data_IF_716700039196
#
_entry.id   IF_716700039196
#
_cell.length_a   1.000
_cell.length_b   1.000
_cell.length_c   1.000
_cell.angle_alpha   90.00
_cell.angle_beta   90.00
_cell.angle_gamma   90.00
#
_symmetry.space_group_name_H-M   'P 1'
#
loop_
_entity.id
_entity.type
_entity.pdbx_description
1 polymer ?
#
# COMPACT_ATOMS: atom_id res chain seq x y z
N UNK A 1 24.07 -5.42 5.15
CA UNK A 1 22.83 -6.09 5.14
C UNK A 1 22.81 -6.15 6.50
N UNK A 2 21.21 -5.77 6.77
CA UNK A 2 21.05 -5.52 8.29
C UNK A 2 20.10 -6.83 8.66
N UNK A 3 20.83 -7.55 9.48
CA UNK A 3 19.84 -8.88 9.45
C UNK A 3 18.65 -8.01 10.63
N UNK A 4 17.37 -8.75 9.39
CA UNK A 4 16.62 -8.10 10.54
C UNK A 4 15.63 -9.29 10.86
N UNK A 5 16.58 -9.57 12.03
CA UNK A 5 15.47 -10.42 13.01
C UNK A 5 14.72 -10.07 13.52
N UNK A 6 13.27 -10.27 13.50
CA UNK A 6 12.07 -9.76 14.16
C UNK A 6 12.22 -10.72 15.69
N UNK A 7 13.22 -9.85 16.43
CA UNK A 7 13.26 -10.61 17.83
C UNK A 7 12.11 -10.04 18.72
N UNK A 8 11.57 -8.74 18.62
CA UNK A 8 11.09 -8.27 20.16
C UNK A 8 9.70 -8.37 19.09
N UNK A 9 8.64 -8.01 20.56
CA UNK A 9 6.94 -8.12 19.79
C UNK A 9 6.72 -6.36 20.63
N UNK A 10 6.69 -5.78 19.79
CA UNK A 10 6.07 -4.32 20.13
C UNK A 10 4.33 -4.38 20.37
N UNK A 11 4.31 -3.50 21.38
CA UNK A 11 3.21 -2.90 22.02
C UNK A 11 2.25 -2.00 20.74
N UNK A 12 1.51 -2.38 20.04
CA UNK A 12 0.72 -1.48 19.63
C UNK A 12 -0.32 -1.60 19.89
N UNK A 13 -1.15 -1.72 20.54
CA UNK A 13 -2.23 -2.07 21.20
C UNK A 13 -3.34 -0.68 21.20
N UNK A 14 -2.64 0.33 21.25
CA UNK A 14 -2.91 2.02 21.00
C UNK A 14 -3.23 2.28 20.00
N UNK A 15 -3.53 1.24 18.89
CA UNK A 15 -3.90 1.60 17.20
C UNK A 15 -4.97 1.36 17.29
N UNK A 16 -5.70 2.50 16.03
CA UNK A 16 -6.89 1.91 16.26
C UNK A 16 -7.08 2.11 14.56
N UNK A 17 -8.10 0.63 14.58
CA UNK A 17 -7.99 0.38 13.01
C UNK A 17 -9.21 0.51 12.50
N UNK A 18 -8.91 1.19 11.14
CA UNK A 18 -9.73 1.49 10.25
C UNK A 18 -10.73 0.12 9.65
N UNK A 19 -12.06 0.20 9.78
CA UNK A 19 -12.86 -0.69 9.18
C UNK A 19 -13.87 -0.25 7.77
N UNK A 20 -12.89 0.98 7.38
CA UNK A 20 -13.14 1.37 5.99
C UNK A 20 -12.73 1.07 5.00
N UNK A 21 -13.31 -0.14 4.26
CA UNK A 21 -13.50 -0.83 2.97
C UNK A 21 -13.25 0.76 2.13
N UNK A 22 -12.55 1.34 1.73
CA UNK A 22 -12.45 2.11 0.40
C UNK A 22 -12.24 1.68 -0.61
N UNK A 23 -14.04 1.87 -0.96
CA UNK A 23 -14.91 1.10 -2.17
C UNK A 23 -14.17 1.44 -3.44
N UNK A 24 -12.77 0.82 -3.84
CA UNK A 24 -12.40 1.05 -5.02
C UNK A 24 -11.98 -0.63 -5.72
N UNK A 25 -13.03 -1.05 -5.89
CA UNK A 25 -13.46 -2.69 -6.73
C UNK A 25 -11.98 -3.35 -6.29
N UNK A 26 -11.49 -3.71 -5.61
CA UNK A 26 -10.97 -4.59 -4.73
C UNK A 26 -11.13 -4.83 -3.49
N UNK A 27 -12.23 -6.08 -2.95
CA UNK A 27 -12.41 -6.91 -2.17
C UNK A 27 -11.25 -6.88 -1.26
N UNK A 28 -10.48 -6.40 -0.71
CA UNK A 28 -9.67 -6.40 0.14
C UNK A 28 -10.15 -5.26 2.04
N UNK A 29 -10.44 -6.43 2.70
CA UNK A 29 -10.82 -6.15 3.94
C UNK A 29 -9.50 -5.63 4.74
N UNK A 30 -8.77 -5.23 4.66
CA UNK A 30 -7.55 -4.85 5.59
C UNK A 30 -7.40 -3.77 6.34
N UNK A 31 -7.76 -3.74 7.97
CA UNK A 31 -7.29 -3.24 8.56
C UNK A 31 -6.18 -2.39 8.84
N UNK A 32 -6.41 -1.18 8.28
CA UNK A 32 -5.58 0.19 8.29
C UNK A 32 -5.60 0.68 9.85
N UNK A 33 -4.17 1.16 10.02
CA UNK A 33 -3.62 2.13 10.91
C UNK A 33 -2.93 3.03 10.81
N UNK A 34 -3.05 4.18 11.81
CA UNK A 34 -1.98 5.38 11.28
C UNK A 34 -1.47 6.06 12.72
N UNK A 35 0.30 6.13 12.67
CA UNK A 35 0.10 7.11 13.88
C UNK A 35 1.78 8.11 13.78
N UNK A 36 1.73 8.74 14.30
CA UNK A 36 2.97 9.84 13.82
C UNK A 36 3.96 9.44 15.11
N UNK A 37 5.24 8.72 14.02
CA UNK A 37 6.50 8.59 14.87
C UNK A 37 7.64 9.34 14.35
N UNK A 38 8.05 10.38 15.59
CA UNK A 38 9.35 11.32 15.07
C UNK A 38 8.80 12.20 14.42
N UNK A 39 7.29 12.82 14.00
CA UNK A 39 7.23 14.04 13.30
C UNK A 39 6.48 13.48 11.65
N UNK A 40 6.73 12.10 11.18
CA UNK A 40 6.71 11.07 10.28
C UNK A 40 5.34 10.22 10.70
N UNK A 41 4.43 10.36 9.25
CA UNK A 41 3.49 9.79 9.59
C UNK A 41 3.72 8.26 9.26
N UNK A 42 3.23 7.00 9.75
CA UNK A 42 3.53 6.06 10.01
C UNK A 42 2.25 5.35 9.66
N UNK A 43 1.77 4.60 8.46
CA UNK A 43 0.86 3.61 8.09
C UNK A 43 1.50 2.27 8.33
N UNK A 44 0.19 1.76 8.91
CA UNK A 44 0.31 0.06 9.51
C UNK A 44 -0.90 -0.61 8.41
N UNK A 45 -0.61 -1.81 8.09
CA UNK A 45 -1.79 -2.56 6.82
C UNK A 45 -1.72 -4.28 7.81
N UNK A 46 -2.68 -4.58 8.39
CA UNK A 46 -2.66 -6.23 8.68
C UNK A 46 -3.61 -6.78 7.66
N UNK A 47 -2.71 -8.17 7.81
CA UNK A 47 -3.39 -9.14 6.76
C UNK A 47 -4.46 -9.28 7.06
N UNK A 48 -5.14 -10.23 6.35
CA UNK A 48 -6.41 -10.67 5.73
C UNK A 48 -7.59 -10.68 8.00
N UNK A 49 -7.97 -10.39 7.89
CA UNK A 49 -8.71 -10.38 9.38
C UNK A 49 -10.01 -10.77 9.57
N UNK A 50 -10.72 -11.73 10.34
CA UNK A 50 -11.73 -12.07 9.94
C UNK A 50 -11.91 -11.95 11.89
N UNK A 51 -13.21 -11.70 12.83
CA UNK A 51 -13.62 -11.30 13.75
C UNK A 51 -13.71 -12.97 14.59
N UNK A 52 -13.67 -13.41 14.23
CA UNK A 52 -13.82 -14.96 14.78
C UNK A 52 -13.07 -16.11 14.84
N UNK A 53 -11.58 -15.85 13.69
CA UNK A 53 -10.36 -16.59 13.55
C UNK A 53 -9.29 -15.50 14.02
N UNK A 54 -9.28 -14.06 13.63
CA UNK A 54 -8.19 -13.35 14.01
C UNK A 54 -7.43 -12.86 12.51
N UNK A 55 -6.38 -13.05 12.73
CA UNK A 55 -5.32 -12.58 11.48
C UNK A 55 -5.37 -13.68 10.85
N UNK A 56 -6.07 -14.21 9.91
CA UNK A 56 -5.52 -15.52 8.61
C UNK A 56 -5.24 -15.26 7.39
N UNK A 57 -4.18 -14.19 7.23
CA UNK A 57 -4.21 -13.34 5.91
C UNK A 57 -2.23 -13.76 5.80
N UNK A 58 -2.03 -13.71 4.73
CA UNK A 58 -0.57 -13.30 4.77
C UNK A 58 0.28 -11.75 3.61
N UNK A 59 -0.54 -11.62 3.86
CA UNK A 59 -0.74 -10.19 2.73
C UNK A 59 0.61 -9.07 3.23
N UNK A 60 0.67 -9.60 4.30
CA UNK A 60 2.07 -8.44 5.14
C UNK A 60 3.06 -8.61 4.65
N UNK A 61 3.47 -10.40 4.35
CA UNK A 61 4.21 -10.82 3.92
C UNK A 61 4.36 -10.75 2.62
N UNK A 62 3.58 -11.37 1.86
CA UNK A 62 3.82 -10.54 0.43
C UNK A 62 4.18 -9.20 0.35
N UNK A 63 3.76 -8.12 0.72
CA UNK A 63 4.26 -6.72 0.50
C UNK A 63 5.47 -6.43 0.74
N UNK A 64 5.78 -7.15 1.94
CA UNK A 64 7.68 -7.63 2.05
C UNK A 64 8.55 -7.69 0.81
N UNK A 65 7.59 -9.55 0.59
CA UNK A 65 8.34 -10.13 -0.23
C UNK A 65 8.96 -9.11 -1.79
N UNK A 66 7.56 -8.27 -2.20
CA UNK A 66 7.37 -7.79 -3.30
C UNK A 66 8.26 -6.71 -3.33
N UNK A 67 8.26 -5.83 -2.05
CA UNK A 67 9.02 -4.76 -1.75
C UNK A 67 10.72 -5.00 -1.95
N UNK A 68 11.19 -6.15 -1.81
CA UNK A 68 12.37 -6.92 -1.54
C UNK A 68 12.67 -6.92 -2.82
N UNK A 69 12.03 -7.56 -3.77
CA UNK A 69 12.14 -7.78 -5.09
C UNK A 69 12.04 -7.02 -5.82
N UNK A 70 11.61 -5.65 -5.62
CA UNK A 70 11.76 -4.46 -6.59
C UNK A 70 12.79 -3.45 -5.82
N UNK A 71 13.55 -3.87 -4.49
CA UNK A 71 15.23 -2.79 -4.45
C UNK A 71 15.77 -3.83 -5.07
N UNK A 72 15.54 -5.38 -5.76
CA UNK A 72 16.44 -5.95 -5.86
C UNK A 72 16.42 -5.81 -7.52
N UNK A 73 15.50 -5.72 -8.27
CA UNK A 73 15.31 -5.06 -9.89
C UNK A 73 15.82 -3.66 -9.67
N UNK A 74 16.21 -2.50 -8.67
CA UNK A 74 16.55 -1.41 -8.83
C UNK A 74 14.93 -0.70 -9.10
N UNK A 75 13.79 -1.38 -9.13
CA UNK A 75 12.84 -0.05 -9.15
C UNK A 75 12.12 0.71 -8.06
N UNK A 76 11.92 2.12 -8.38
CA UNK A 76 11.55 2.76 -6.91
C UNK A 76 9.97 1.96 -6.65
N UNK A 77 9.61 2.15 -5.37
CA UNK A 77 8.93 1.59 -5.01
C UNK A 77 8.84 2.32 -2.99
N UNK A 78 7.64 1.88 -2.43
CA UNK A 78 7.13 2.14 -1.15
C UNK A 78 7.93 1.06 -0.35
N UNK A 79 8.71 1.74 0.50
CA UNK A 79 9.42 0.67 1.57
C UNK A 79 8.74 0.06 2.63
N UNK A 80 8.53 -1.43 2.84
CA UNK A 80 7.88 -1.75 3.73
C UNK A 80 8.65 -2.50 5.08
N UNK A 81 8.39 -2.25 6.34
CA UNK A 81 9.04 -2.98 7.46
C UNK A 81 7.92 -3.77 7.70
N UNK A 82 8.30 -5.35 8.33
CA UNK A 82 7.39 -6.38 8.95
C UNK A 82 7.80 -5.96 10.35
N UNK A 83 6.57 -6.10 11.02
CA UNK A 83 6.56 -5.69 12.14
C UNK A 83 5.92 -7.10 13.03
N UNK A 84 6.43 -7.38 14.27
CA UNK A 84 5.89 -8.51 14.92
C UNK A 84 5.40 -7.72 16.36
N UNK A 85 4.11 -7.71 16.45
CA UNK A 85 2.95 -7.01 17.68
C UNK A 85 2.17 -7.14 18.39
N UNK A 86 2.27 -7.03 19.81
CA UNK A 86 0.54 -6.95 20.05
C UNK A 86 -0.09 -5.83 19.87
N UNK A 87 -1.46 -6.13 18.97
CA UNK A 87 -2.49 -5.36 18.73
C UNK A 87 -4.13 -5.35 19.34
N UNK A 88 -4.59 -4.64 19.40
CA UNK A 88 -6.05 -4.32 19.78
C UNK A 88 -7.11 -4.28 18.72
N UNK A 89 -7.59 -5.64 18.49
CA UNK A 89 -9.18 -5.36 17.34
C UNK A 89 -10.26 -5.40 17.71
N UNK A 90 -11.20 -4.99 18.18
CA UNK A 90 -12.65 -4.89 18.80
C UNK A 90 -12.47 -5.37 20.44
N UNK A 91 -11.65 -5.06 20.94
CA UNK A 91 -11.44 -5.24 22.39
C UNK A 91 -10.81 -6.79 22.80
N UNK A 92 -10.22 -7.32 21.33
CA UNK A 92 -9.55 -8.81 21.53
C UNK A 92 -8.13 -8.41 21.46
N UNK A 93 -7.18 -8.94 22.11
CA UNK A 93 -5.74 -8.59 21.99
C UNK A 93 -4.83 -9.62 21.37
N UNK A 94 -4.32 -9.39 19.84
CA UNK A 94 -3.52 -10.31 19.00
C UNK A 94 -2.28 -10.47 18.83
N UNK A 95 -1.47 -11.49 19.47
CA UNK A 95 -0.14 -11.32 19.01
C UNK A 95 0.49 -11.89 17.21
N UNK A 96 0.52 -10.94 16.45
CA UNK A 96 0.80 -11.07 14.69
C UNK A 96 1.47 -10.22 14.49
N UNK A 97 1.95 -10.70 13.04
CA UNK A 97 2.62 -9.97 11.84
C UNK A 97 1.60 -9.14 11.12
N UNK A 98 2.34 -7.50 10.91
CA UNK A 98 1.77 -6.85 10.27
C UNK A 98 2.99 -5.77 9.87
N UNK A 99 2.72 -5.32 8.64
CA UNK A 99 3.63 -4.42 7.28
C UNK A 99 3.22 -2.92 7.90
N UNK A 100 4.44 -1.85 8.08
CA UNK A 100 4.42 -0.54 8.20
C UNK A 100 5.00 0.11 7.17
N UNK A 101 4.62 1.51 6.58
CA UNK A 101 5.24 2.39 5.70
C UNK A 101 5.19 3.69 6.21
N UNK A 102 6.47 4.32 5.88
CA UNK A 102 6.07 6.00 6.47
C UNK A 102 5.60 6.81 4.70
N UNK A 103 4.63 7.68 5.62
CA UNK A 103 3.92 8.04 4.25
C UNK A 103 4.82 8.59 3.48
N UNK A 104 4.89 8.85 2.16
CA UNK A 104 6.07 8.65 0.87
C UNK A 104 5.49 10.27 0.36
N UNK A 105 4.16 10.60 0.40
CA UNK A 105 3.95 12.61 0.33
C UNK A 105 4.39 13.11 1.19
N UNK A 106 5.11 14.34 0.07
CA UNK A 106 5.61 15.38 0.73
C UNK A 106 4.77 16.30 1.26
N UNK A 107 5.02 17.13 1.75
CA UNK A 107 3.85 18.37 1.59
C UNK A 107 3.36 19.43 1.46
N UNK A 108 2.15 19.34 0.81
CA UNK A 108 1.45 20.02 -0.06
C UNK A 108 1.19 18.94 -1.45
N UNK A 109 1.27 17.78 -1.50
CA UNK A 109 1.51 16.80 -2.39
C UNK A 109 0.00 16.40 -2.17
N UNK A 110 -0.97 15.72 -3.04
CA UNK A 110 -1.84 14.96 -3.24
C UNK A 110 -1.85 13.59 -3.67
N UNK A 111 -2.17 12.46 -3.22
CA UNK A 111 -2.88 11.09 -3.89
C UNK A 111 -3.79 11.28 -4.69
N UNK A 112 -3.63 10.73 -6.13
CA UNK A 112 -4.85 10.60 -7.07
C UNK A 112 -5.10 9.05 -7.19
N UNK A 113 -5.81 8.30 -6.89
CA UNK A 113 -6.07 6.62 -7.77
C UNK A 113 -5.40 6.63 -8.97
N UNK A 114 -4.42 5.80 -9.61
CA UNK A 114 -4.05 5.62 -11.23
C UNK A 114 -5.38 5.61 -11.90
N UNK A 115 -6.78 4.72 -11.61
CA UNK A 115 -8.08 4.99 -12.42
C UNK A 115 -8.49 6.24 -12.37
N UNK A 116 -8.60 7.19 -11.55
CA UNK A 116 -9.21 8.45 -11.57
C UNK A 116 -8.36 9.44 -12.00
N UNK A 117 -7.19 9.51 -12.27
CA UNK A 117 -5.95 10.12 -13.39
C UNK A 117 -6.28 9.73 -14.45
N UNK A 118 -6.35 8.54 -15.01
CA UNK A 118 -6.77 7.51 -16.09
C UNK A 118 -8.26 8.15 -16.83
N UNK A 119 -8.80 8.08 -16.09
CA UNK A 119 -10.72 8.70 -16.50
C UNK A 119 -10.24 10.15 -16.49
N UNK A 120 -9.58 11.28 -16.19
CA UNK A 120 -9.36 12.29 -16.21
C UNK A 120 -8.68 13.00 -17.47
N UNK A 121 -7.49 11.92 -18.01
CA UNK A 121 -6.54 12.08 -18.80
C UNK A 121 -6.65 11.56 -20.21
N UNK A 122 -7.75 10.41 -19.80
CA UNK A 122 -7.74 10.04 -21.44
C UNK A 122 -9.41 10.43 -22.28
N UNK A 123 -8.58 10.41 -23.76
CA UNK A 123 -9.64 10.74 -24.46
C UNK A 123 -11.44 10.41 -24.60
N UNK A 124 -11.81 9.15 -23.85
CA UNK A 124 -12.29 8.73 -23.56
C UNK A 124 -12.60 8.40 -21.86
N UNK A 125 -13.81 8.44 -21.24
CA UNK A 125 -14.04 8.49 -19.75
C UNK A 125 -13.82 7.16 -19.51
N UNK A 126 -13.28 6.41 -19.57
CA UNK A 126 -13.31 4.77 -19.30
C UNK A 126 -12.07 4.51 -18.18
N UNK A 127 -12.32 3.40 -17.48
CA UNK A 127 -11.39 2.74 -16.92
C UNK A 127 -10.00 1.83 -17.46
N UNK A 128 -9.31 1.96 -16.21
CA UNK A 128 -7.57 1.59 -17.38
C UNK A 128 -8.48 -0.32 -17.76
N UNK A 129 -9.44 -0.58 -16.52
CA UNK A 129 -9.74 -2.32 -17.20
C UNK A 129 -10.24 -2.17 -18.74
N UNK A 130 -11.09 -1.45 -18.31
CA UNK A 130 -12.33 -1.25 -19.77
C UNK A 130 -11.13 -0.77 -21.24
N UNK A 131 -10.03 -0.04 -21.17
CA UNK A 131 -9.02 -0.32 -22.00
C UNK A 131 -8.43 -1.27 -22.37
N UNK A 132 -7.74 -1.95 -21.27
CA UNK A 132 -7.06 -3.24 -21.17
C UNK A 132 -7.74 -4.46 -22.25
N UNK A 133 -9.30 -4.61 -21.94
CA UNK A 133 -10.36 -5.35 -22.08
C UNK A 133 -10.42 -5.02 -23.66
N UNK A 134 -10.65 -3.59 -24.18
CA UNK A 134 -10.64 -3.48 -25.76
C UNK A 134 -9.47 -3.35 -26.25
N UNK A 135 -8.02 -3.10 -25.41
CA UNK A 135 -7.18 -2.44 -26.73
C UNK A 135 -6.10 -3.75 -26.25
N UNK A 136 -6.19 -4.43 -25.14
CA UNK A 136 -5.55 -5.55 -25.00
C UNK A 136 -4.31 -4.98 -23.86
N UNK A 137 -3.54 -5.92 -23.42
CA UNK A 137 -2.52 -5.54 -22.32
C UNK A 137 -1.64 -4.46 -22.40
N UNK A 138 -0.70 -5.31 -23.67
CA UNK A 138 0.61 -4.70 -24.28
C UNK A 138 0.37 -3.00 -24.80
N UNK A 139 -0.94 -2.89 -25.41
CA UNK A 139 -1.41 -1.19 -25.61
C UNK A 139 -0.96 -0.60 -24.17
N UNK A 140 -2.15 -0.90 -22.87
CA UNK A 140 -2.20 -0.36 -21.62
C UNK A 140 -0.44 -0.62 -21.02
N UNK A 141 0.14 -1.57 -21.16
CA UNK A 141 1.63 -1.18 -20.41
C UNK A 141 2.33 -0.02 -21.17
N UNK A 142 1.93 0.21 -22.25
CA UNK A 142 3.21 1.01 -22.99
C UNK A 142 2.18 2.41 -23.02
N UNK A 143 1.26 2.85 -22.91
CA UNK A 143 0.44 4.11 -22.56
C UNK A 143 1.26 3.83 -20.72
N UNK A 144 0.93 3.25 -20.36
CA UNK A 144 1.48 3.42 -18.45
C UNK A 144 3.01 3.83 -18.48
N UNK A 145 3.92 3.43 -19.26
CA UNK A 145 4.78 3.50 -19.78
C UNK A 145 5.51 4.68 -20.01
N UNK A 146 4.55 5.46 -20.75
CA UNK A 146 4.48 6.74 -21.49
C UNK A 146 4.03 7.85 -20.68
N UNK A 147 2.64 7.77 -19.51
CA UNK A 147 2.58 8.46 -18.62
C UNK A 147 3.56 8.22 -17.81
N UNK A 148 4.50 7.70 -17.00
CA UNK A 148 5.21 7.33 -15.92
C UNK A 148 6.18 8.46 -16.53
N UNK A 149 6.90 8.42 -17.77
CA UNK A 149 7.62 9.23 -18.24
C UNK A 149 6.84 10.64 -18.16
N UNK A 150 6.03 10.92 -18.52
CA UNK A 150 5.23 12.16 -18.44
C UNK A 150 5.11 12.67 -16.92
N UNK A 151 4.98 12.01 -16.32
CA UNK A 151 4.85 12.45 -15.02
C UNK A 151 6.42 13.13 -14.15
N UNK A 152 7.34 12.15 -14.62
CA UNK A 152 8.52 12.52 -14.08
C UNK A 152 9.05 13.26 -14.99
N UNK A 153 8.62 13.82 -15.87
CA UNK A 153 9.47 14.80 -17.04
C UNK A 153 8.33 16.18 -15.93
N UNK A 154 7.36 16.54 -15.52
CA UNK A 154 6.97 17.46 -15.04
C UNK A 154 7.37 17.33 -13.54
N UNK A 155 7.74 16.67 -12.86
CA UNK A 155 8.55 16.60 -11.47
C UNK A 155 9.95 17.32 -12.17
N UNK A 156 10.49 17.33 -12.73
CA UNK A 156 11.79 17.69 -13.26
C UNK A 156 11.61 18.91 -13.73
N UNK A 157 10.63 19.52 -14.13
CA UNK A 157 10.48 21.35 -14.29
C UNK A 157 10.37 22.26 -13.46
N UNK A 158 9.30 21.56 -12.25
CA UNK A 158 8.89 22.07 -11.03
C UNK A 158 10.18 21.82 -9.60
#
# INVERSE_FOLDING_TARGET
>A
MSNNIILETQNLTYLKWSHIRSSSGTAGTFLKSESIINGKKVYYKLSNFDSVNGVIGHECINEIIVARLLTILGVEHLEYELIHADIEVEGVVYNTYLCASEDFKKRGESKIALDDYYRTNAEKAESHYDFCVRKGWQEYVDQMIDLRIKIKMIHEIC
#
